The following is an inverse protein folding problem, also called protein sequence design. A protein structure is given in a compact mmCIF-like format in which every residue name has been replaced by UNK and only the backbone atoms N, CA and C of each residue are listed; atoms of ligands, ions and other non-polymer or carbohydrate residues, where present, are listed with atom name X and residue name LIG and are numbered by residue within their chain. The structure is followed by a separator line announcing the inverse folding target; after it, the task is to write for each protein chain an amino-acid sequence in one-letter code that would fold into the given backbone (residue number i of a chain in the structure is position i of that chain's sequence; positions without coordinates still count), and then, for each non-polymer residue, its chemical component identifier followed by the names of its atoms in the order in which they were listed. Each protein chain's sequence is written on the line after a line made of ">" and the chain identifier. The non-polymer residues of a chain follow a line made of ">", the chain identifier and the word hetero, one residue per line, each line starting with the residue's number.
data_IF_603503106760
#
_entry.id   IF_603503106760
#
_cell.length_a   1.000
_cell.length_b   1.000
_cell.length_c   1.000
_cell.angle_alpha   90.00
_cell.angle_beta   90.00
_cell.angle_gamma   90.00
#
_symmetry.space_group_name_H-M   'P 1'
#
loop_
_entity.id
_entity.type
_entity.pdbx_description
1 polymer ?
#
# COMPACT_ATOMS: atom_id res chain seq x y z
N UNK A 1 22.27 -13.64 -14.82
CA UNK A 1 21.14 -12.49 -14.59
C UNK A 1 21.33 -11.77 -13.38
N UNK A 2 22.26 -10.68 -13.54
CA UNK A 2 22.23 -10.24 -12.09
C UNK A 2 21.39 -8.95 -11.92
N UNK A 3 20.68 -9.53 -10.95
CA UNK A 3 19.90 -8.15 -10.33
C UNK A 3 20.27 -7.19 -10.04
N UNK A 4 21.05 -6.31 -10.15
CA UNK A 4 22.11 -5.22 -9.36
C UNK A 4 20.49 -3.89 -8.51
N UNK A 5 20.75 -4.02 -7.99
CA UNK A 5 19.61 -3.12 -6.82
C UNK A 5 20.50 -1.94 -6.53
N UNK A 6 20.30 -1.00 -7.74
CA UNK A 6 20.64 0.41 -8.11
C UNK A 6 19.64 1.35 -7.38
N UNK A 7 19.98 1.58 -6.09
CA UNK A 7 18.96 2.85 -4.73
C UNK A 7 19.43 4.24 -5.39
N UNK A 8 18.43 4.60 -6.64
CA UNK A 8 18.23 6.25 -6.79
C UNK A 8 17.25 6.45 -6.87
N UNK A 9 17.11 7.36 -6.29
CA UNK A 9 15.34 8.63 -6.51
C UNK A 9 15.87 9.73 -5.20
N UNK A 10 16.00 11.01 -5.89
CA UNK A 10 15.96 11.91 -4.76
C UNK A 10 14.50 12.12 -4.87
N UNK A 11 13.45 11.83 -4.11
CA UNK A 11 12.03 12.05 -4.52
C UNK A 11 11.49 13.84 -3.65
N UNK A 12 11.50 14.67 -4.98
CA UNK A 12 10.74 16.12 -4.55
C UNK A 12 9.15 16.36 -3.84
N UNK A 13 9.52 16.05 -2.33
CA UNK A 13 8.15 16.16 -1.79
C UNK A 13 7.65 18.03 -2.27
N UNK A 14 7.53 18.06 -3.19
CA UNK A 14 6.11 19.09 -3.54
C UNK A 14 4.47 18.71 -2.59
N UNK A 15 4.75 19.26 -1.52
CA UNK A 15 3.53 19.80 -1.17
C UNK A 15 2.85 20.49 -2.17
N UNK A 16 1.53 19.71 -2.80
CA UNK A 16 1.15 20.67 -3.52
C UNK A 16 -0.21 21.32 -3.33
N UNK A 17 -0.70 22.36 -3.21
CA UNK A 17 -1.89 23.37 -2.64
C UNK A 17 -3.09 22.62 -2.72
N UNK A 18 -3.36 22.76 -1.20
CA UNK A 18 -4.74 22.21 -1.07
C UNK A 18 -4.95 20.29 -0.77
N UNK A 19 -3.63 20.18 -0.31
CA UNK A 19 -3.78 19.04 0.26
C UNK A 19 -3.83 19.37 1.90
N UNK A 20 -4.73 18.48 2.62
CA UNK A 20 -4.81 18.30 3.58
C UNK A 20 -3.49 18.51 5.01
N UNK A 21 -2.81 18.98 5.46
CA UNK A 21 -1.22 19.41 6.11
C UNK A 21 -1.62 18.16 6.93
N UNK A 22 -2.12 17.63 7.18
CA UNK A 22 -2.28 16.46 8.10
C UNK A 22 -1.95 15.34 7.98
N UNK A 23 -1.41 15.04 6.36
CA UNK A 23 -0.91 13.88 5.37
C UNK A 23 -0.34 14.24 4.84
N UNK A 24 1.27 13.91 4.52
CA UNK A 24 2.47 13.81 3.89
C UNK A 24 2.56 12.39 3.39
N UNK A 25 3.14 12.05 2.11
CA UNK A 25 3.54 10.78 1.27
C UNK A 25 4.55 11.25 0.38
N UNK A 26 5.71 10.45 0.77
CA UNK A 26 6.81 10.07 -0.25
C UNK A 26 6.36 9.01 -1.18
N UNK A 27 6.29 9.18 -2.11
CA UNK A 27 6.51 7.83 -3.22
C UNK A 27 7.76 7.61 -3.59
N UNK A 28 8.07 6.80 -3.75
CA UNK A 28 9.43 6.35 -4.54
C UNK A 28 9.07 4.87 -5.68
N UNK A 29 9.84 5.16 -6.74
CA UNK A 29 10.03 3.73 -7.54
C UNK A 29 10.29 2.75 -6.38
N UNK A 30 10.21 1.64 -6.59
CA UNK A 30 11.08 0.26 -6.10
C UNK A 30 11.13 -0.39 -7.46
N UNK A 31 10.31 -0.54 -8.49
CA UNK A 31 10.95 -1.53 -9.52
C UNK A 31 10.15 -1.22 -10.61
N UNK A 32 10.70 -0.94 -11.97
CA UNK A 32 10.03 -0.98 -12.99
C UNK A 32 10.64 -2.27 -13.96
N UNK A 33 9.23 -2.57 -14.69
CA UNK A 33 9.45 -3.98 -14.95
C UNK A 33 9.20 -3.62 -17.05
N UNK A 34 9.72 -4.20 -17.60
CA UNK A 34 8.81 -4.43 -19.18
C UNK A 34 9.31 -5.52 -20.03
N UNK A 35 7.93 -6.04 -19.98
CA UNK A 35 7.58 -7.33 -20.60
C UNK A 35 7.78 -7.44 -22.00
N UNK A 36 8.54 -8.19 -22.85
CA UNK A 36 7.95 -8.20 -24.49
C UNK A 36 8.12 -9.77 -24.93
N UNK A 37 7.03 -10.32 -25.38
CA UNK A 37 6.47 -11.22 -25.84
C UNK A 37 6.15 -11.16 -27.38
N UNK A 38 7.44 -11.98 -27.96
CA UNK A 38 6.95 -11.98 -29.52
C UNK A 38 7.08 -13.63 -29.47
N UNK A 39 5.97 -13.71 -30.77
CA UNK A 39 5.70 -14.94 -31.10
C UNK A 39 6.19 -15.48 -32.61
N UNK A 40 6.65 -16.69 -32.79
CA UNK A 40 7.37 -16.57 -34.27
C UNK A 40 5.98 -17.96 -34.74
N UNK A 41 5.67 -17.81 -36.52
CA UNK A 41 5.75 -18.57 -36.97
C UNK A 41 6.50 -19.52 -37.31
N UNK A 42 5.88 -20.66 -37.91
CA UNK A 42 7.19 -22.10 -38.32
C UNK A 42 8.24 -21.63 -39.28
N UNK A 43 7.88 -20.73 -40.17
CA UNK A 43 9.36 -19.95 -40.85
C UNK A 43 10.05 -18.75 -40.16
N UNK A 44 9.98 -18.32 -38.85
CA UNK A 44 10.56 -18.13 -37.77
C UNK A 44 10.22 -16.36 -38.49
N UNK A 45 8.34 -16.21 -38.79
CA UNK A 45 8.47 -14.48 -39.04
C UNK A 45 7.38 -14.37 -37.89
N UNK A 46 7.56 -13.16 -37.50
CA UNK A 46 6.92 -12.54 -36.20
C UNK A 46 5.37 -12.56 -36.19
N UNK A 47 4.95 -12.98 -35.53
CA UNK A 47 2.96 -13.06 -35.39
C UNK A 47 2.50 -12.44 -34.62
N UNK A 48 2.71 -12.77 -33.29
CA UNK A 48 3.06 -11.86 -32.12
C UNK A 48 3.34 -11.01 -31.42
N UNK A 49 3.09 -9.63 -31.13
CA UNK A 49 4.15 -8.83 -30.41
C UNK A 49 3.42 -8.27 -28.80
N UNK A 50 3.44 -8.67 -28.15
CA UNK A 50 2.60 -7.95 -26.84
C UNK A 50 4.01 -7.79 -25.88
N UNK A 51 3.74 -6.30 -25.22
CA UNK A 51 4.66 -5.68 -24.57
C UNK A 51 3.56 -4.98 -23.78
N UNK A 52 4.30 -4.60 -22.70
CA UNK A 52 3.88 -4.42 -21.41
C UNK A 52 4.71 -3.80 -20.28
N UNK A 53 3.70 -3.05 -19.71
CA UNK A 53 5.25 -2.16 -18.15
C UNK A 53 4.17 -2.24 -17.38
N UNK A 54 5.47 -2.72 -16.33
CA UNK A 54 4.67 -2.52 -14.75
C UNK A 54 5.81 -1.67 -13.93
N UNK A 55 4.82 -0.59 -13.29
CA UNK A 55 5.33 0.00 -12.20
C UNK A 55 5.12 -0.18 -11.02
N UNK A 56 6.09 -0.20 -9.65
CA UNK A 56 5.80 -0.45 -8.45
C UNK A 56 6.64 0.42 -7.75
N UNK A 57 5.97 1.36 -6.98
CA UNK A 57 5.73 2.58 -6.27
C UNK A 57 5.91 1.96 -5.15
N UNK A 58 6.63 2.69 -3.81
CA UNK A 58 6.68 2.47 -2.68
C UNK A 58 6.42 3.73 -1.81
N UNK A 59 5.05 3.89 -0.87
CA UNK A 59 4.31 4.79 -0.11
C UNK A 59 5.38 5.10 0.98
N UNK A 60 5.97 6.02 1.91
CA UNK A 60 6.47 6.37 2.69
C UNK A 60 5.85 7.27 3.48
N UNK A 61 5.15 7.09 4.35
CA UNK A 61 5.20 8.61 5.53
C UNK A 61 5.65 8.99 5.87
N UNK A 62 6.12 10.49 5.27
CA UNK A 62 7.04 11.33 6.35
C UNK A 62 6.31 11.46 7.75
N UNK A 63 6.81 12.23 8.75
CA UNK A 63 6.38 12.07 10.08
C UNK A 63 5.04 12.69 10.11
N UNK A 64 4.24 12.04 10.55
CA UNK A 64 2.38 12.49 10.22
C UNK A 64 2.05 11.93 11.75
N UNK A 65 1.03 13.08 11.96
CA UNK A 65 0.57 12.39 13.54
C UNK A 65 -0.86 11.42 13.07
N UNK A 66 -1.11 11.40 11.89
CA UNK A 66 -2.70 10.65 11.19
C UNK A 66 -2.28 9.29 10.97
N UNK A 67 -3.11 8.13 11.64
CA UNK A 67 -2.97 6.90 11.54
C UNK A 67 -3.94 6.51 10.57
N UNK A 68 -2.91 6.12 9.04
CA UNK A 68 -3.50 6.13 7.81
C UNK A 68 -3.58 4.46 7.78
N UNK A 69 -5.15 3.82 8.08
CA UNK A 69 -5.32 2.25 8.00
C UNK A 69 -5.57 1.93 6.82
N UNK A 70 -6.23 2.46 5.32
CA UNK A 70 -5.84 1.97 4.28
C UNK A 70 -6.07 2.76 2.85
N UNK A 71 -5.46 2.73 1.71
CA UNK A 71 -5.49 3.75 0.85
C UNK A 71 -6.47 2.71 -0.43
N UNK A 72 -7.11 3.91 -1.32
CA UNK A 72 -7.93 3.37 -2.73
C UNK A 72 -7.80 4.22 -3.98
N UNK A 73 -8.67 3.85 -4.37
CA UNK A 73 -8.85 5.46 -5.71
C UNK A 73 -7.36 5.36 -6.63
N UNK A 74 -6.52 5.01 -6.14
CA UNK A 74 -5.45 5.05 -7.04
C UNK A 74 -5.23 5.42 -8.32
N UNK A 75 -5.12 6.69 -8.85
CA UNK A 75 -5.57 7.15 -10.92
C UNK A 75 -4.69 7.95 -10.42
N UNK A 76 -3.97 7.86 -12.29
CA UNK A 76 -3.20 8.64 -12.77
C UNK A 76 -3.82 9.91 -13.58
N UNK A 77 -3.20 11.23 -13.77
CA UNK A 77 -3.58 12.50 -14.38
C UNK A 77 -2.68 12.15 -15.65
N UNK A 78 -1.70 11.69 -15.32
CA UNK A 78 -0.66 11.65 -16.34
C UNK A 78 0.58 10.59 -15.90
N UNK A 79 1.09 10.13 -17.14
CA UNK A 79 2.32 9.22 -17.38
C UNK A 79 2.91 9.75 -18.59
N UNK A 80 3.85 10.19 -18.34
CA UNK A 80 4.79 11.09 -19.40
C UNK A 80 6.53 11.02 -19.60
N UNK A 81 7.30 10.44 -20.75
CA UNK A 81 8.56 10.31 -20.75
C UNK A 81 9.34 11.38 -20.66
N UNK A 82 10.75 11.62 -20.58
CA UNK A 82 11.46 12.86 -21.09
C UNK A 82 11.30 13.18 -22.60
N UNK A 83 11.03 12.22 -23.10
CA UNK A 83 11.16 12.55 -24.70
C UNK A 83 9.15 12.97 -24.67
N UNK A 84 8.78 13.65 -24.33
CA UNK A 84 6.89 14.01 -24.21
C UNK A 84 6.08 13.04 -24.45
N UNK A 85 6.92 12.00 -24.83
CA UNK A 85 5.53 11.03 -24.96
C UNK A 85 4.80 11.28 -23.72
N UNK A 86 3.28 10.33 -24.06
CA UNK A 86 2.22 10.37 -22.78
C UNK A 86 1.61 9.02 -22.85
N UNK A 87 1.80 8.14 -21.91
CA UNK A 87 1.86 6.68 -21.36
C UNK A 87 0.00 6.52 -20.91
N UNK A 88 -0.42 5.67 -21.17
CA UNK A 88 -1.88 5.47 -21.06
C UNK A 88 -1.16 3.95 -19.77
N UNK A 89 -1.97 4.15 -18.50
CA UNK A 89 -1.63 2.94 -17.41
C UNK A 89 -2.78 3.24 -16.54
N UNK A 90 -3.02 2.19 -15.87
CA UNK A 90 -3.81 1.63 -14.71
C UNK A 90 -3.29 1.39 -13.52
N UNK A 91 -4.26 1.60 -12.88
CA UNK A 91 -3.52 0.84 -11.19
C UNK A 91 -3.62 -0.64 -11.40
N UNK A 92 -3.30 -1.35 -10.85
CA UNK A 92 -3.51 -2.81 -10.37
C UNK A 92 -4.04 -2.86 -9.15
N UNK A 93 -5.06 -3.23 -8.88
CA UNK A 93 -6.11 -3.82 -7.89
C UNK A 93 -7.23 -2.82 -7.71
N UNK A 94 -8.68 -3.61 -7.98
CA UNK A 94 -9.87 -2.78 -7.69
C UNK A 94 -10.18 -2.77 -6.50
N UNK A 95 -9.87 -1.46 -5.40
CA UNK A 95 -10.28 -1.37 -4.03
C UNK A 95 -9.71 -0.91 -3.09
N UNK A 96 -9.82 -1.37 -1.97
CA UNK A 96 -9.58 -0.39 -1.05
C UNK A 96 -8.46 -1.51 -0.31
N UNK A 97 -7.61 -1.36 -0.34
CA UNK A 97 -6.01 -1.88 0.42
C UNK A 97 -5.69 -1.71 1.83
N UNK A 98 -5.96 -2.66 2.55
CA UNK A 98 -5.65 -2.02 4.22
C UNK A 98 -3.62 -2.21 4.26
N UNK A 99 -3.49 -1.46 4.91
CA UNK A 99 -2.12 -1.32 5.70
C UNK A 99 -1.42 -2.23 6.85
N UNK A 100 -1.29 -3.63 6.32
CA UNK A 100 -0.82 -4.19 7.83
C UNK A 100 -0.16 -3.52 8.87
N UNK A 101 -0.90 -3.29 9.94
CA UNK A 101 -0.06 -2.78 10.88
C UNK A 101 1.26 -2.97 11.35
N UNK A 102 1.43 -4.67 11.36
CA UNK A 102 3.05 -5.20 11.33
C UNK A 102 3.78 -4.66 10.27
N UNK A 103 3.63 -4.05 9.16
CA UNK A 103 4.40 -3.70 8.32
C UNK A 103 4.41 -2.23 8.97
N UNK A 104 3.63 -1.27 9.21
CA UNK A 104 3.72 -0.23 10.21
C UNK A 104 4.95 -0.19 11.16
N UNK A 105 5.00 -1.29 12.06
CA UNK A 105 5.66 -1.20 13.21
C UNK A 105 7.22 -1.47 12.76
N UNK A 106 7.40 -1.82 11.22
CA UNK A 106 8.97 -1.36 10.84
C UNK A 106 9.83 -0.20 10.32
N UNK A 107 10.54 0.23 11.21
CA UNK A 107 10.87 1.39 11.26
C UNK A 107 11.37 2.13 10.19
N UNK A 108 11.55 1.20 9.49
CA UNK A 108 12.40 1.70 8.07
C UNK A 108 11.88 0.94 6.51
N UNK A 109 10.98 0.57 6.72
CA UNK A 109 10.30 -0.27 5.69
C UNK A 109 9.09 0.57 5.00
N UNK A 110 8.72 0.35 3.70
CA UNK A 110 7.33 1.24 2.77
C UNK A 110 6.41 1.35 3.65
N UNK A 111 5.71 1.90 4.11
CA UNK A 111 4.21 2.07 4.81
C UNK A 111 3.68 0.95 3.56
N UNK A 112 3.33 1.11 2.59
CA UNK A 112 2.89 0.37 1.71
C UNK A 112 3.43 0.15 -0.26
N UNK A 113 3.10 -0.45 -0.53
CA UNK A 113 3.45 -0.53 -2.26
C UNK A 113 2.11 -0.74 -3.01
N UNK A 114 2.25 0.33 -4.42
CA UNK A 114 1.24 0.28 -5.16
C UNK A 114 1.72 -0.01 -6.25
N UNK A 115 1.01 -0.32 -7.61
CA UNK A 115 1.21 -1.34 -8.66
C UNK A 115 0.97 -0.64 -9.97
N UNK A 116 1.40 -0.04 -10.81
CA UNK A 116 1.15 0.43 -12.21
C UNK A 116 0.90 -0.44 -13.01
N UNK A 117 0.23 -0.86 -14.10
CA UNK A 117 -0.09 -1.24 -15.33
C UNK A 117 0.11 -0.25 -16.56
N UNK A 118 1.40 -0.39 -17.29
CA UNK A 118 1.61 0.95 -18.20
C UNK A 118 1.71 -0.06 -19.57
N UNK A 119 0.35 0.27 -20.16
CA UNK A 119 -0.59 -0.36 -21.67
C UNK A 119 0.64 -1.01 -22.64
N UNK A 120 1.37 0.31 -22.84
CA UNK A 120 2.68 0.36 -23.77
C UNK A 120 3.81 0.63 -23.21
N UNK A 121 4.87 0.17 -23.32
CA UNK A 121 6.33 0.69 -23.40
C UNK A 121 6.51 1.59 -24.61
N UNK A 122 7.46 3.42 -24.31
CA UNK A 122 7.66 4.41 -25.06
C UNK A 122 8.20 4.06 -26.52
N UNK A 123 7.22 4.62 -27.25
CA UNK A 123 7.76 4.25 -28.96
C UNK A 123 8.80 5.26 -29.27
N UNK A 124 9.41 5.88 -28.43
CA UNK A 124 10.75 6.91 -28.32
C UNK A 124 12.15 6.14 -26.93
N UNK A 125 12.93 6.29 -27.56
CA UNK A 125 14.07 5.62 -26.62
C UNK A 125 13.63 7.00 -25.70
N UNK A 126 13.15 6.79 -24.66
CA UNK A 126 12.95 7.25 -23.35
C UNK A 126 14.19 7.27 -22.13
N UNK A 127 14.57 8.06 -21.74
CA UNK A 127 15.58 7.67 -20.50
C UNK A 127 14.67 7.99 -18.99
N UNK A 128 13.73 8.51 -18.94
CA UNK A 128 13.11 8.60 -17.75
C UNK A 128 11.67 8.64 -17.84
N UNK A 129 11.07 8.32 -16.90
CA UNK A 129 9.43 8.35 -16.76
C UNK A 129 8.84 9.71 -15.63
N UNK A 130 7.42 10.72 -15.59
CA UNK A 130 6.74 10.86 -14.77
C UNK A 130 5.78 10.22 -14.41
N UNK A 131 4.92 10.12 -13.49
CA UNK A 131 4.08 9.95 -13.47
C UNK A 131 3.32 10.57 -12.19
N UNK A 132 1.90 11.84 -12.33
CA UNK A 132 1.09 12.30 -11.39
C UNK A 132 -0.01 11.59 -11.68
N UNK A 133 -0.56 11.91 -10.30
CA UNK A 133 -1.82 11.37 -9.83
C UNK A 133 -2.52 11.31 -8.59
N UNK A 134 -3.38 11.23 -7.87
CA UNK A 134 -4.35 10.96 -7.06
C UNK A 134 -4.64 9.43 -6.30
N UNK A 135 -4.17 9.65 -4.79
CA UNK A 135 -4.66 8.40 -3.64
C UNK A 135 -5.37 8.59 -3.04
N UNK A 136 -6.88 7.79 -2.76
CA UNK A 136 -7.36 8.43 -1.59
C UNK A 136 -6.78 7.34 -0.29
N UNK A 137 -6.58 8.16 0.72
CA UNK A 137 -6.01 7.42 1.80
C UNK A 137 -7.61 7.43 3.06
N UNK A 138 -7.81 6.34 3.90
CA UNK A 138 -8.35 6.15 5.02
C UNK A 138 -7.61 6.40 6.38
N UNK A 139 -8.00 7.67 6.85
CA UNK A 139 -7.15 7.80 8.19
C UNK A 139 -8.28 7.63 9.49
N UNK A 140 -7.61 6.84 10.70
CA UNK A 140 -8.34 6.43 11.22
C UNK A 140 -8.06 7.97 13.16
N UNK A 141 -8.88 8.17 13.50
CA UNK A 141 -8.65 9.35 14.93
C UNK A 141 -8.43 8.70 16.07
N UNK A 142 -8.70 7.09 16.20
CA UNK A 142 -8.44 6.58 17.59
C UNK A 142 -8.15 4.95 17.37
N UNK A 143 -7.85 4.66 18.69
CA UNK A 143 -7.65 2.96 18.90
C UNK A 143 -8.74 2.17 18.54
N UNK A 144 -8.76 1.22 17.78
CA UNK A 144 -9.64 0.46 17.72
C UNK A 144 -10.84 0.10 18.52
N UNK A 145 -11.80 0.07 18.37
CA UNK A 145 -12.74 -0.29 19.12
C UNK A 145 -13.11 -2.11 18.64
N UNK A 146 -13.19 -2.59 20.30
CA UNK A 146 -13.38 -3.89 20.61
C UNK A 146 -15.32 -4.74 20.75
N UNK A 147 -15.13 -5.81 19.76
CA UNK A 147 -16.41 -6.39 19.94
C UNK A 147 -16.47 -7.75 20.36
N UNK A 148 -17.05 -8.56 21.05
CA UNK A 148 -16.74 -9.81 20.84
C UNK A 148 -17.90 -10.78 21.00
N UNK A 149 -17.87 -11.55 20.00
CA UNK A 149 -18.74 -12.98 19.48
C UNK A 149 -18.56 -13.81 20.64
N UNK A 150 -19.10 -14.14 21.57
CA UNK A 150 -19.19 -15.32 22.58
C UNK A 150 -20.56 -15.44 23.44
N UNK A 151 -20.22 -17.02 23.33
CA UNK A 151 -19.75 -18.31 22.79
C UNK A 151 -20.30 -17.73 21.49
N UNK A 152 -19.46 -18.37 20.26
CA UNK A 152 -19.97 -18.90 18.93
C UNK A 152 -20.89 -19.36 18.84
N UNK A 153 -20.99 -20.41 18.98
CA UNK A 153 -22.03 -21.08 19.04
C UNK A 153 -23.68 -20.78 19.11
N UNK A 154 -23.77 -19.53 19.95
CA UNK A 154 -25.39 -19.04 19.59
C UNK A 154 -25.61 -18.13 18.95
N UNK A 155 -24.43 -17.77 17.95
CA UNK A 155 -24.29 -16.71 17.01
C UNK A 155 -24.22 -17.27 15.37
N UNK A 156 -23.64 -18.52 15.64
CA UNK A 156 -23.81 -18.98 14.35
C UNK A 156 -25.14 -18.81 13.70
N UNK A 157 -25.35 -18.66 11.92
CA UNK A 157 -26.15 -18.26 11.20
C UNK A 157 -26.97 -17.09 11.76
N UNK A 158 -26.41 -16.40 12.67
CA UNK A 158 -27.21 -15.20 13.10
C UNK A 158 -26.31 -13.62 12.82
N UNK A 159 -27.56 -12.67 12.30
CA UNK A 159 -26.78 -11.28 12.27
C UNK A 159 -26.88 -10.90 13.44
N UNK A 160 -25.61 -10.40 13.56
CA UNK A 160 -25.30 -10.18 15.07
C UNK A 160 -24.96 -8.18 14.51
N UNK A 161 -25.44 -7.51 15.09
CA UNK A 161 -25.28 -5.73 15.34
C UNK A 161 -24.40 -5.72 16.31
N UNK A 162 -23.10 -5.15 15.76
CA UNK A 162 -22.22 -4.47 16.48
C UNK A 162 -21.88 -3.76 17.41
N UNK A 163 -22.28 -3.36 18.57
CA UNK A 163 -22.62 -1.94 19.40
C UNK A 163 -21.44 -0.90 19.09
N UNK A 164 -22.10 0.45 18.98
CA UNK A 164 -21.54 1.33 18.25
C UNK A 164 -20.30 1.77 17.21
N UNK A 165 -20.98 0.74 16.46
CA UNK A 165 -19.97 0.45 15.19
C UNK A 165 -21.05 0.72 14.60
N UNK A 166 -21.27 2.03 13.49
CA UNK A 166 -23.21 2.37 12.80
C UNK A 166 -22.78 1.43 11.44
N UNK A 167 -23.58 0.37 11.41
CA UNK A 167 -23.99 -0.39 10.55
C UNK A 167 -23.27 -1.27 10.10
N UNK A 168 -22.40 -1.49 11.40
CA UNK A 168 -21.49 -2.96 11.12
C UNK A 168 -22.68 -4.31 12.03
N UNK A 169 -23.49 -4.97 10.87
CA UNK A 169 -23.98 -5.84 10.48
C UNK A 169 -22.97 -7.12 10.61
N UNK A 170 -22.87 -8.10 11.28
CA UNK A 170 -21.70 -9.02 11.20
C UNK A 170 -22.84 -10.80 11.12
N UNK A 171 -22.34 -11.63 10.26
CA UNK A 171 -22.82 -12.79 10.20
C UNK A 171 -21.96 -13.60 10.35
N UNK A 172 -21.93 -14.68 11.40
CA UNK A 172 -21.00 -15.89 11.13
C UNK A 172 -21.46 -17.16 11.26
N UNK A 173 -20.84 -17.44 10.34
CA UNK A 173 -21.20 -18.71 9.96
C UNK A 173 -19.77 -20.17 9.25
N UNK A 174 -20.27 -21.17 10.76
CA UNK A 174 -19.13 -22.22 10.26
C UNK A 174 -19.93 -22.98 9.43
N UNK A 175 -18.89 -23.17 8.19
CA UNK A 175 -18.62 -24.21 7.02
C UNK A 175 -18.49 -25.59 7.63
N UNK A 176 -17.40 -25.63 8.22
CA UNK A 176 -17.06 -27.06 9.17
C UNK A 176 -16.37 -26.52 10.19
N UNK A 177 -15.88 -27.79 10.46
CA UNK A 177 -15.05 -27.59 12.18
C UNK A 177 -13.69 -27.30 11.57
N UNK A 178 -13.30 -27.04 10.52
CA UNK A 178 -12.17 -26.19 9.98
C UNK A 178 -12.14 -24.73 9.61
N UNK A 179 -13.32 -23.97 9.68
CA UNK A 179 -13.24 -23.16 8.97
C UNK A 179 -14.56 -22.13 9.62
N UNK A 180 -14.39 -20.68 9.38
CA UNK A 180 -15.41 -19.66 9.94
C UNK A 180 -15.44 -18.86 8.70
N UNK A 181 -16.79 -18.12 8.50
CA UNK A 181 -16.70 -17.35 7.49
C UNK A 181 -17.31 -16.23 7.72
N UNK A 182 -17.08 -14.85 8.28
CA UNK A 182 -17.84 -13.61 8.25
C UNK A 182 -18.28 -13.12 7.31
N UNK A 183 -19.63 -12.35 7.17
CA UNK A 183 -20.52 -12.12 6.15
C UNK A 183 -20.73 -10.46 6.79
N UNK A 184 -20.51 -9.40 6.17
CA UNK A 184 -20.72 -8.25 6.45
C UNK A 184 -21.10 -6.95 5.76
N UNK A 185 -21.77 -6.02 5.42
CA UNK A 185 -21.56 -4.65 4.59
C UNK A 185 -20.26 -4.38 4.15
N UNK A 186 -20.09 -3.59 2.91
CA UNK A 186 -18.59 -3.77 2.56
C UNK A 186 -18.38 -2.15 2.99
N UNK A 187 -19.09 -1.75 3.93
CA UNK A 187 -18.70 -0.45 4.32
C UNK A 187 -18.17 -0.61 5.68
N UNK A 188 -18.69 -1.47 6.32
CA UNK A 188 -17.82 -2.77 7.80
C UNK A 188 -16.63 -2.79 6.98
N UNK A 189 -16.60 -3.85 6.26
CA UNK A 189 -14.92 -4.16 5.92
C UNK A 189 -13.87 -2.88 5.87
N UNK A 190 -14.36 -1.53 5.17
CA UNK A 190 -13.14 -0.27 5.54
C UNK A 190 -13.17 -0.18 6.91
N UNK A 191 -13.84 -0.35 7.95
CA UNK A 191 -13.56 -0.24 9.44
C UNK A 191 -12.75 -1.14 10.50
N UNK A 192 -13.13 -2.62 9.39
CA UNK A 192 -12.68 -3.52 10.34
C UNK A 192 -10.99 -3.83 10.04
N UNK A 193 -10.53 -3.65 11.52
CA UNK A 193 -8.81 -3.45 11.42
C UNK A 193 -8.38 -5.14 11.74
N UNK A 194 -8.67 -5.76 12.87
CA UNK A 194 -8.38 -7.03 12.72
C UNK A 194 -9.61 -7.85 13.48
N UNK A 195 -9.60 -9.06 12.63
CA UNK A 195 -10.23 -10.60 13.36
C UNK A 195 -9.40 -11.61 13.86
N UNK A 196 -9.61 -11.66 15.50
CA UNK A 196 -9.20 -13.32 16.33
C UNK A 196 -9.84 -13.99 16.80
N UNK A 197 -9.36 -15.27 16.68
CA UNK A 197 -9.89 -16.62 17.10
C UNK A 197 -9.70 -16.64 18.29
N UNK A 198 -10.51 -16.98 19.68
CA UNK A 198 -9.74 -17.70 20.78
C UNK A 198 -11.28 -18.95 20.69
N UNK A 199 -10.16 -19.31 21.62
CA UNK A 199 -10.58 -20.88 22.28
C UNK A 199 -11.23 -20.59 23.50
N UNK A 200 -12.04 -21.91 24.28
CA UNK A 200 -12.51 -21.69 25.51
C UNK A 200 -11.93 -20.82 26.67
N UNK A 201 -10.88 -21.10 26.80
CA UNK A 201 -10.20 -20.81 27.54
C UNK A 201 -9.20 -19.09 27.91
N UNK A 202 -9.95 -18.76 25.95
CA UNK A 202 -9.31 -17.21 25.97
C UNK A 202 -8.15 -17.49 25.11
N UNK A 203 -7.74 -18.24 24.82
CA UNK A 203 -6.49 -18.43 24.13
C UNK A 203 -6.45 -17.99 22.49
N UNK A 204 -5.90 -17.54 21.84
CA UNK A 204 -5.68 -17.48 20.73
C UNK A 204 -5.56 -18.92 19.54
N UNK A 205 -6.61 -19.10 18.63
CA UNK A 205 -6.44 -19.84 17.76
C UNK A 205 -5.67 -19.78 17.02
N UNK A 206 -4.84 -20.62 15.84
CA UNK A 206 -4.15 -21.08 14.70
C UNK A 206 -4.77 -20.37 13.86
N UNK A 207 -4.77 -19.66 13.45
CA UNK A 207 -5.66 -19.05 11.79
C UNK A 207 -4.47 -19.29 10.36
N UNK A 208 -4.83 -19.79 9.32
CA UNK A 208 -3.96 -20.22 8.41
C UNK A 208 -4.78 -19.60 7.27
N UNK A 209 -4.20 -18.62 6.85
CA UNK A 209 -4.65 -17.84 5.56
C UNK A 209 -5.88 -16.98 5.71
N UNK A 210 -6.22 -16.71 5.13
CA UNK A 210 -7.97 -15.73 4.47
C UNK A 210 -7.98 -15.80 3.25
N UNK A 211 -9.19 -16.47 3.08
CA UNK A 211 -9.90 -16.16 1.40
C UNK A 211 -10.96 -15.16 1.90
N UNK A 212 -11.39 -14.28 0.62
CA UNK A 212 -12.37 -13.39 0.45
C UNK A 212 -13.24 -13.42 -1.07
N UNK A 213 -14.51 -12.95 -0.53
CA UNK A 213 -15.11 -13.29 -1.88
C UNK A 213 -16.02 -11.77 -1.77
N UNK A 214 -16.24 -10.89 -2.41
CA UNK A 214 -16.97 -9.79 -2.63
C UNK A 214 -17.97 -9.52 -3.61
N UNK A 215 -19.18 -9.88 -3.25
CA UNK A 215 -20.57 -9.93 -4.16
C UNK A 215 -21.28 -8.71 -3.67
N UNK A 216 -21.23 -8.11 -4.43
CA UNK A 216 -22.46 -6.25 -4.52
C UNK A 216 -21.85 -5.76 -3.11
N UNK A 217 -22.74 -5.04 -2.18
CA UNK A 217 -22.51 -4.74 -1.00
C UNK A 217 -22.30 -5.36 0.20
N UNK A 218 -21.91 -7.00 -0.05
CA UNK A 218 -21.71 -7.79 0.85
C UNK A 218 -20.01 -7.97 0.94
N UNK A 219 -19.37 -8.00 1.84
CA UNK A 219 -18.24 -9.36 2.13
C UNK A 219 -17.94 -10.26 2.49
N UNK A 220 -17.49 -11.23 2.11
CA UNK A 220 -17.65 -12.86 2.96
C UNK A 220 -15.88 -12.59 2.91
N UNK A 221 -15.39 -12.65 3.87
CA UNK A 221 -14.01 -13.55 4.27
C UNK A 221 -14.09 -14.75 4.95
N UNK A 222 -13.28 -15.85 4.62
CA UNK A 222 -13.02 -17.13 5.19
C UNK A 222 -11.80 -17.18 5.69
N UNK A 223 -11.75 -17.64 6.89
CA UNK A 223 -10.44 -18.24 7.53
C UNK A 223 -10.31 -19.40 7.83
N UNK A 224 -9.64 -20.35 7.91
CA UNK A 224 -9.52 -21.60 8.10
C UNK A 224 -8.94 -21.69 9.72
N UNK A 225 -9.38 -21.86 10.36
CA UNK A 225 -9.35 -22.00 11.75
C UNK A 225 -10.33 -23.23 12.25
N UNK A 226 -10.15 -23.77 13.39
CA UNK A 226 -10.16 -24.63 13.71
C UNK A 226 -10.63 -24.21 15.55
N UNK A 227 -12.31 -23.51 15.85
CA UNK A 227 -13.03 -22.64 17.17
C UNK A 227 -13.77 -23.18 17.59
N UNK A 228 -13.93 -23.79 18.84
CA UNK A 228 -14.71 -24.17 19.68
C UNK A 228 -15.98 -23.61 19.93
N UNK A 229 -17.13 -24.60 19.85
CA UNK A 229 -18.41 -23.62 19.96
C UNK A 229 -18.65 -22.81 21.24
N UNK A 230 -17.40 -23.11 22.16
CA UNK A 230 -17.45 -21.93 23.64
C UNK A 230 -16.28 -21.21 23.11
N UNK A 231 -15.97 -21.09 22.41
CA UNK A 231 -15.19 -20.06 21.84
C UNK A 231 -15.59 -18.86 21.59
N UNK A 232 -14.64 -17.79 21.14
CA UNK A 232 -14.71 -16.56 20.48
C UNK A 232 -14.56 -16.02 19.50
N UNK A 233 -15.32 -14.29 19.02
CA UNK A 233 -14.51 -14.21 17.60
C UNK A 233 -13.93 -12.77 18.53
N UNK A 234 -12.90 -12.06 18.07
CA UNK A 234 -13.00 -10.90 18.43
C UNK A 234 -12.77 -10.73 17.36
N UNK A 235 -13.34 -8.48 17.00
CA UNK A 235 -13.42 -7.71 16.00
C UNK A 235 -12.94 -7.05 16.25
N UNK A 236 -11.91 -5.90 15.69
CA UNK A 236 -11.27 -4.84 16.23
C UNK A 236 -11.73 -3.77 14.81
N UNK A 237 -12.42 -2.89 14.96
CA UNK A 237 -12.42 -1.38 14.34
C UNK A 237 -12.19 -0.22 14.57
N UNK A 238 -11.46 0.34 13.39
CA UNK A 238 -11.08 2.00 13.49
C UNK A 238 -12.60 2.78 13.81
N UNK A 239 -12.01 3.61 14.21
CA UNK A 239 -12.49 4.77 14.50
C UNK A 239 -13.09 5.90 14.04
N UNK A 240 -13.71 6.51 13.81
CA UNK A 240 -13.70 8.06 13.08
C UNK A 240 -12.70 8.29 11.80
N UNK A 241 -13.20 7.39 10.92
CA UNK A 241 -12.84 7.30 9.58
C UNK A 241 -13.00 8.15 8.55
N UNK A 242 -11.95 9.11 8.40
CA UNK A 242 -11.97 10.20 7.10
C UNK A 242 -11.17 9.65 6.06
N UNK A 243 -11.86 10.32 4.78
CA UNK A 243 -10.68 9.81 3.70
C UNK A 243 -10.79 10.97 3.07
N UNK A 244 -8.99 10.92 2.65
CA UNK A 244 -8.50 12.26 2.27
C UNK A 244 -7.73 12.08 0.70
N UNK A 245 -7.81 12.51 -0.16
CA UNK A 245 -7.24 12.62 -1.53
C UNK A 245 -5.86 13.22 -1.45
N UNK A 246 -5.08 12.70 -1.28
CA UNK A 246 -3.60 12.66 -1.86
C UNK A 246 -3.44 13.24 -3.05
N UNK A 247 -2.52 14.32 -3.76
CA UNK A 247 -2.14 14.06 -4.72
C UNK A 247 -0.63 13.72 -5.06
N UNK A 248 -0.21 13.17 -6.01
CA UNK A 248 1.02 12.74 -5.78
C UNK A 248 1.82 13.53 -6.98
N UNK A 249 3.37 13.39 -7.36
CA UNK A 249 4.22 13.72 -8.51
C UNK A 249 5.27 12.72 -8.07
N UNK A 250 5.83 12.09 -9.23
CA UNK A 250 7.09 10.90 -9.31
C UNK A 250 7.95 11.25 -10.66
N UNK A 251 8.59 11.89 -10.07
CA UNK A 251 9.69 12.26 -11.94
C UNK A 251 11.01 11.08 -11.77
N UNK A 252 11.52 11.71 -12.63
CA UNK A 252 12.88 11.19 -13.14
C UNK A 252 13.13 9.47 -12.79
N UNK A 253 11.93 9.00 -12.94
CA UNK A 253 12.13 7.13 -12.92
C UNK A 253 12.45 6.88 -14.10
N UNK A 254 13.79 6.18 -13.75
CA UNK A 254 14.46 5.63 -14.97
C UNK A 254 14.13 4.19 -15.71
N UNK A 255 14.30 4.30 -17.16
CA UNK A 255 13.93 3.11 -17.73
C UNK A 255 14.94 2.08 -17.67
N UNK A 256 14.96 1.11 -17.76
CA UNK A 256 15.55 -0.05 -17.67
C UNK A 256 16.56 0.27 -18.95
N UNK A 257 18.32 -0.41 -19.11
CA UNK A 257 18.65 0.16 -20.26
C UNK A 257 19.24 1.73 -20.13
N UNK A 258 18.13 2.51 -19.64
CA UNK A 258 19.41 3.98 -20.22
C UNK A 258 20.36 3.97 -19.14
N UNK A 259 21.25 4.86 -19.68
CA UNK A 259 22.60 5.07 -18.76
C UNK A 259 22.71 5.87 -17.95
N UNK A 260 22.91 4.68 -16.74
CA UNK A 260 22.76 5.61 -15.51
C UNK A 260 23.09 7.20 -15.41
N UNK A 261 22.57 7.78 -15.35
CA UNK A 261 22.72 9.15 -14.85
C UNK A 261 23.73 9.06 -13.82
N UNK A 262 24.44 10.03 -14.19
CA UNK A 262 25.66 10.07 -12.65
C UNK A 262 25.33 10.74 -11.69
N UNK A 263 25.56 10.15 -10.90
CA UNK A 263 25.31 10.79 -9.67
C UNK A 263 25.49 12.13 -9.40
N UNK A 264 24.57 12.63 -8.87
CA UNK A 264 25.03 14.57 -8.79
C UNK A 264 25.75 14.51 -8.00
N UNK A 265 27.21 14.57 -8.46
CA UNK A 265 28.29 15.21 -7.24
C UNK A 265 27.77 16.14 -6.50
N UNK A 266 27.80 14.93 -5.07
CA UNK A 266 27.36 15.89 -3.77
C UNK A 266 28.15 17.08 -3.52
N UNK A 267 27.73 18.30 -4.14
CA UNK A 267 28.28 19.76 -3.70
C UNK A 267 28.47 19.57 -2.05
N UNK A 268 29.21 19.40 -1.75
CA UNK A 268 29.63 19.87 -0.15
C UNK A 268 30.14 20.88 -0.15
N UNK A 269 28.75 22.09 0.05
CA UNK A 269 29.10 23.58 0.22
C UNK A 269 30.40 23.64 1.28
N UNK A 270 31.65 23.87 1.72
CA UNK A 270 32.78 23.89 2.51
C UNK A 270 31.48 24.79 3.99
N UNK A 271 31.29 24.45 4.74
CA UNK A 271 30.75 25.23 6.01
C UNK A 271 32.30 25.79 6.18
N UNK A 272 32.48 26.91 6.79
CA UNK A 272 33.40 28.01 7.27
C UNK A 272 33.92 27.09 8.62
N UNK A 273 35.23 26.95 7.93
CA UNK A 273 36.65 26.31 8.97
C UNK A 273 35.75 26.97 10.00
N UNK A 274 36.06 26.58 11.36
CA UNK A 274 36.17 27.71 12.66
C UNK A 274 37.64 28.33 12.43
N UNK A 275 37.77 29.54 12.75
CA UNK A 275 38.42 30.66 13.09
C UNK A 275 39.64 30.03 13.88
N UNK A 276 40.93 29.88 13.14
CA UNK A 276 42.05 29.61 14.02
C UNK A 276 42.17 30.44 14.95
N UNK A 277 42.32 30.06 16.44
CA UNK A 277 42.25 31.04 17.55
C UNK A 277 43.66 31.16 17.72
N UNK A 278 44.24 32.23 17.83
CA UNK A 278 45.99 32.28 17.84
C UNK A 278 46.30 32.07 19.39
N UNK A 279 47.17 30.74 18.71
CA UNK A 279 47.77 30.62 20.60
C UNK A 279 48.25 31.33 21.45
N UNK A 280 47.70 31.59 22.39
CA UNK A 280 48.20 32.62 23.67
C UNK A 280 49.32 31.88 24.04
N UNK A 281 50.37 32.80 23.56
CA UNK A 281 52.24 32.34 24.46
C UNK A 281 51.83 33.21 26.24
N UNK A 282 51.76 31.63 26.84
CA UNK A 282 52.17 32.01 27.98
C UNK A 282 53.29 32.19 28.33
N UNK A 283 54.01 33.28 28.83
CA UNK A 283 55.12 33.26 29.14
C UNK A 283 54.62 32.71 30.66
N UNK A 284 55.48 31.47 31.23
CA UNK A 284 55.87 30.99 32.65
C UNK A 284 56.71 29.58 32.23
#
# INVERSE_FOLDING_TARGET
>A
MHVGHALFALACAAALPGADPAVQLTLRPQSIEIEQRLQFDAQGNRQHEQSGMSLQLNAFYLPVTANVVAYSNLRFSEIKTDAGETLSGEPTGTGVTRIDEQRRARRNGPAFSMYVRIDSPPKQPAKSLSVTGTIDLALADAVAKTAEIKPIKDFVGQRVQIEGVPGAEVTVIKRDDSSVELSFPREVDAQMAEVTFLDAAGAPCDTHGWGGNNTGAVVRRTWQVKVPGDGAIVLRFHQGLKSVTVPFTVADIPFPGAPEAAKPAAKVTAKDAPAVVPATTSDF
#
